data_IF_156552705992
#
_entry.id   IF_156552705992
#
_cell.length_a   1.000
_cell.length_b   1.000
_cell.length_c   1.000
_cell.angle_alpha   90.00
_cell.angle_beta   90.00
_cell.angle_gamma   90.00
#
_symmetry.space_group_name_H-M   'P 1'
#
loop_
_entity.id
_entity.type
_entity.pdbx_description
1 polymer ?
#
# COMPACT_ATOMS: atom_id res chain seq x y z
N UNK A 1 -22.06 13.91 -3.43
CA UNK A 1 -21.08 14.36 -3.97
C UNK A 1 -19.76 13.45 -2.98
N UNK A 2 -18.74 12.65 -3.86
CA UNK A 2 -18.13 12.13 -3.63
C UNK A 2 -16.25 12.54 -2.68
N UNK A 3 -16.31 12.19 -1.53
CA UNK A 3 -15.11 12.80 -1.11
C UNK A 3 -14.58 11.39 -1.10
N UNK A 4 -12.64 12.27 -0.79
CA UNK A 4 -11.23 11.29 -0.58
C UNK A 4 -10.94 12.05 0.80
N UNK A 5 -10.86 10.81 1.22
CA UNK A 5 -10.19 11.37 3.24
C UNK A 5 -8.69 10.52 2.93
N UNK A 6 -7.58 11.40 3.28
CA UNK A 6 -6.02 11.67 2.83
C UNK A 6 -5.87 11.78 4.32
N UNK A 7 -4.58 10.79 4.57
CA UNK A 7 -3.78 10.54 5.48
C UNK A 7 -2.27 11.08 5.07
N UNK A 8 -1.79 12.31 5.94
CA UNK A 8 -0.96 13.14 6.40
C UNK A 8 0.21 13.05 7.13
N UNK A 9 0.78 12.99 6.90
CA UNK A 9 2.46 12.95 8.11
C UNK A 9 2.48 14.76 8.42
N UNK A 10 2.12 15.21 9.94
CA UNK A 10 2.58 16.69 10.22
C UNK A 10 4.19 16.72 10.10
N UNK A 11 4.39 16.12 10.29
CA UNK A 11 6.14 16.07 11.29
C UNK A 11 7.09 15.23 9.86
N UNK A 12 8.13 14.87 10.39
CA UNK A 12 9.50 14.50 9.83
C UNK A 12 9.55 12.68 9.04
N UNK A 13 8.29 12.29 9.38
CA UNK A 13 8.10 10.84 9.10
C UNK A 13 8.10 10.07 10.22
N UNK A 14 7.83 8.77 10.35
CA UNK A 14 7.84 8.46 11.30
C UNK A 14 6.70 8.65 12.57
N UNK A 15 5.42 9.00 12.04
CA UNK A 15 4.07 9.44 12.76
C UNK A 15 3.21 8.17 12.89
N UNK A 16 3.86 7.13 12.92
CA UNK A 16 2.99 5.66 12.82
C UNK A 16 2.02 5.87 11.66
N UNK A 17 1.68 6.68 10.65
CA UNK A 17 0.49 6.80 9.51
C UNK A 17 0.31 5.34 9.20
N UNK A 18 1.19 4.19 9.37
CA UNK A 18 0.73 2.90 8.59
C UNK A 18 -0.37 2.00 9.62
N UNK A 19 -0.07 2.42 11.16
CA UNK A 19 -1.14 2.15 12.07
C UNK A 19 -2.57 2.96 12.00
N UNK A 20 -2.45 3.86 11.39
CA UNK A 20 -4.21 4.53 11.56
C UNK A 20 -4.53 4.41 9.61
N UNK A 21 -3.76 4.14 8.59
CA UNK A 21 -4.48 3.45 8.04
C UNK A 21 -5.00 2.39 7.99
N UNK A 22 -4.34 1.40 9.01
CA UNK A 22 -4.73 -0.43 9.24
C UNK A 22 -6.14 0.02 9.96
N UNK A 23 -6.18 0.80 10.63
CA UNK A 23 -7.64 1.15 11.79
C UNK A 23 -8.69 1.68 10.70
N UNK A 24 -8.81 2.86 9.61
CA UNK A 24 -9.08 3.27 8.87
C UNK A 24 -9.88 2.51 7.90
N UNK A 25 -8.65 1.53 7.43
CA UNK A 25 -9.25 0.48 6.18
C UNK A 25 -10.11 -0.19 5.49
N UNK A 26 -10.44 -0.72 6.83
CA UNK A 26 -11.98 -1.55 6.67
C UNK A 26 -12.84 -0.49 6.76
N UNK A 27 -13.41 0.86 6.44
CA UNK A 27 -14.25 1.21 6.09
C UNK A 27 -14.02 2.00 4.32
N UNK A 28 -13.19 1.36 3.79
CA UNK A 28 -12.81 2.34 2.79
C UNK A 28 -13.01 1.07 1.49
N UNK A 29 -13.33 0.84 0.77
CA UNK A 29 -13.01 0.12 -0.66
C UNK A 29 -12.00 0.27 -1.63
N UNK A 30 -11.27 1.26 -1.45
CA UNK A 30 -10.41 1.79 -2.39
C UNK A 30 -9.54 2.03 -1.32
N UNK A 31 -7.83 1.92 -1.48
CA UNK A 31 -7.00 2.26 -0.66
C UNK A 31 -5.68 2.70 -2.12
N UNK A 32 -5.06 3.93 -1.76
CA UNK A 32 -4.45 4.23 -2.72
C UNK A 32 -3.00 5.01 -2.16
N UNK A 33 -1.85 4.94 -2.75
CA UNK A 33 -0.68 5.67 -2.32
C UNK A 33 -0.58 6.32 -3.83
N UNK A 34 -0.57 8.19 -3.21
CA UNK A 34 -0.46 8.46 -3.88
C UNK A 34 1.16 9.41 -4.70
N UNK A 35 2.13 8.99 -3.43
CA UNK A 35 3.10 9.62 -3.77
C UNK A 35 4.04 8.87 -2.56
N UNK A 36 5.65 8.73 -3.01
CA UNK A 36 6.63 8.44 -2.20
C UNK A 36 7.46 7.27 -3.13
N UNK A 37 8.45 6.47 -2.24
CA UNK A 37 8.90 5.77 -3.32
C UNK A 37 9.49 4.33 -2.14
N UNK A 38 10.63 3.21 -2.45
CA UNK A 38 10.83 2.40 -1.96
C UNK A 38 11.16 2.82 -0.68
N UNK A 39 11.44 3.69 0.11
CA UNK A 39 12.26 4.42 0.91
C UNK A 39 12.02 4.25 2.18
N UNK A 40 10.88 3.92 2.53
CA UNK A 40 10.01 3.42 3.66
C UNK A 40 9.07 2.24 3.53
N UNK A 41 9.54 1.19 3.94
CA UNK A 41 8.87 0.37 4.45
C UNK A 41 7.88 0.41 6.15
N UNK A 42 6.52 -0.08 5.77
CA UNK A 42 5.81 0.17 7.02
C UNK A 42 5.85 -1.73 7.49
N UNK A 43 6.36 -2.06 8.75
CA UNK A 43 6.22 -3.43 8.89
C UNK A 43 4.93 -3.04 9.52
N UNK A 44 3.78 -4.17 8.85
CA UNK A 44 2.48 -4.31 9.55
C UNK A 44 2.72 -6.31 9.98
N UNK A 45 1.54 -7.05 11.35
CA UNK A 45 1.40 -7.78 11.80
C UNK A 45 0.06 -8.17 11.94
N UNK A 46 -0.32 -9.05 10.83
CA UNK A 46 -1.50 -9.90 10.28
C UNK A 46 -1.20 -11.24 10.78
N UNK A 47 -2.15 -11.73 11.12
CA UNK A 47 -2.57 -12.95 11.36
C UNK A 47 -1.22 -13.35 12.46
N UNK A 48 -0.74 -12.97 13.17
CA UNK A 48 0.62 -13.15 13.94
C UNK A 48 2.13 -13.49 13.39
N UNK A 49 2.04 -12.62 11.39
CA UNK A 49 2.90 -13.23 10.94
C UNK A 49 3.18 -11.37 10.36
N UNK A 50 4.45 -11.35 10.05
CA UNK A 50 4.96 -9.58 10.04
C UNK A 50 5.46 -9.60 8.58
N UNK A 51 4.82 -8.72 8.10
CA UNK A 51 4.99 -8.01 6.37
C UNK A 51 5.25 -6.67 6.28
N UNK A 52 6.65 -6.71 5.33
CA UNK A 52 7.00 -5.42 5.09
C UNK A 52 6.60 -4.88 3.94
N UNK A 53 5.65 -3.87 4.16
CA UNK A 53 5.11 -3.13 2.93
C UNK A 53 5.53 -1.91 2.41
N UNK A 54 6.33 -2.07 1.38
CA UNK A 54 7.15 -0.64 0.50
C UNK A 54 6.30 0.24 -0.40
N UNK A 55 5.47 -0.55 -1.34
CA UNK A 55 4.84 -0.16 -2.26
C UNK A 55 3.18 -0.28 -2.60
N UNK A 56 2.76 -1.60 -1.69
CA UNK A 56 1.86 -1.95 -1.94
C UNK A 56 1.03 -1.74 -0.97
N UNK A 57 -0.51 -0.80 -1.04
CA UNK A 57 -1.32 -0.55 0.22
C UNK A 57 -1.27 -1.53 0.83
N UNK A 58 -1.76 -1.25 2.33
CA UNK A 58 -1.87 -2.23 3.60
C UNK A 58 -3.28 -2.65 3.26
N UNK A 59 -4.27 -2.20 2.58
CA UNK A 59 -5.81 -2.76 2.22
C UNK A 59 -5.24 -4.17 1.93
N UNK A 60 -4.20 -4.73 1.09
CA UNK A 60 -4.28 -6.11 0.51
C UNK A 60 -4.41 -7.10 1.55
N UNK A 61 -4.46 -7.23 3.13
CA UNK A 61 -4.77 -7.65 4.06
C UNK A 61 -6.26 -7.92 4.68
N UNK A 62 -6.86 -7.34 4.11
CA UNK A 62 -8.39 -7.12 4.64
C UNK A 62 -9.38 -7.23 3.48
N UNK A 63 -8.93 -8.29 2.52
CA UNK A 63 -9.89 -8.77 1.31
C UNK A 63 -10.96 -7.49 0.55
N UNK A 64 -11.20 -8.15 -0.63
CA UNK A 64 -12.23 -7.35 -1.23
C UNK A 64 -11.80 -5.74 -1.39
N UNK A 65 -11.20 -5.35 -1.56
CA UNK A 65 -10.52 -4.24 -1.46
C UNK A 65 -9.73 -3.76 -2.88
N UNK A 66 -9.81 -2.86 -3.62
CA UNK A 66 -8.96 -2.42 -4.56
C UNK A 66 -7.69 -1.44 -3.96
N UNK A 67 -6.11 -1.89 -4.47
CA UNK A 67 -5.35 -1.58 -4.32
C UNK A 67 -4.75 -0.38 -5.06
N UNK A 68 -3.93 0.49 -5.13
CA UNK A 68 -3.84 1.28 -6.32
C UNK A 68 -2.18 1.64 -5.79
N UNK A 69 -1.70 1.80 -6.41
CA UNK A 69 -0.44 2.54 -6.85
C UNK A 69 -0.73 3.71 -7.33
N UNK A 70 -0.71 4.80 -7.08
CA UNK A 70 -0.58 6.17 -8.27
C UNK A 70 0.54 6.76 -8.52
N UNK A 71 0.40 7.48 -9.88
CA UNK A 71 1.44 8.15 -10.69
C UNK A 71 2.39 8.63 -9.73
N UNK A 72 2.45 9.23 -8.94
CA UNK A 72 3.28 10.50 -7.90
C UNK A 72 4.41 9.44 -7.20
N UNK A 73 4.14 7.83 -7.32
CA UNK A 73 4.85 6.88 -6.63
C UNK A 73 6.06 6.59 -7.30
N UNK A 74 7.32 6.85 -6.81
CA UNK A 74 8.56 6.14 -7.56
C UNK A 74 8.65 4.39 -6.87
N UNK A 75 8.54 3.70 -7.63
CA UNK A 75 8.47 2.20 -8.44
C UNK A 75 9.84 1.85 -8.57
N UNK A 76 10.43 1.16 -7.42
CA UNK A 76 11.56 0.29 -7.72
C UNK A 76 10.98 -1.32 -8.70
N UNK A 77 11.15 -1.75 -9.11
CA UNK A 77 10.69 -3.06 -10.14
C UNK A 77 11.30 -3.68 -9.50
N UNK A 78 12.26 -4.22 -8.83
CA UNK A 78 12.69 -5.65 -8.13
C UNK A 78 12.45 -5.48 -7.03
N UNK A 79 11.87 -4.58 -6.17
CA UNK A 79 12.03 -4.53 -4.46
C UNK A 79 10.02 -4.87 -4.72
N UNK A 80 9.32 -4.11 -5.54
CA UNK A 80 7.88 -4.14 -5.93
C UNK A 80 7.56 -6.01 -6.04
N UNK A 81 8.64 -6.13 -6.82
CA UNK A 81 8.12 -7.83 -7.77
C UNK A 81 8.97 -8.72 -6.04
N UNK A 82 9.40 -8.52 -5.48
CA UNK A 82 9.91 -8.93 -4.57
C UNK A 82 9.14 -9.20 -2.84
N UNK A 83 7.99 -7.69 -3.03
CA UNK A 83 6.78 -7.83 -1.73
C UNK A 83 5.86 -8.37 -2.63
N UNK A 84 5.48 -8.31 -4.23
CA UNK A 84 4.89 -9.03 -4.37
C UNK A 84 4.51 -10.75 -4.24
N UNK A 85 5.76 -11.23 -4.49
CA UNK A 85 6.09 -12.41 -4.46
C UNK A 85 5.68 -13.63 -3.25
N UNK A 86 6.32 -12.23 -2.07
CA UNK A 86 6.18 -12.66 -0.73
C UNK A 86 4.95 -12.36 -0.74
N UNK A 87 3.85 -11.86 -0.63
CA UNK A 87 2.61 -11.68 -0.37
C UNK A 87 1.86 -12.85 -1.06
N UNK A 88 2.20 -13.20 -2.44
CA UNK A 88 1.79 -13.94 -3.23
C UNK A 88 2.19 -15.46 -2.42
N UNK A 89 3.20 -15.50 -1.18
CA UNK A 89 3.61 -16.91 -1.25
C UNK A 89 2.86 -16.84 0.93
N UNK A 90 2.21 -16.02 1.11
CA UNK A 90 1.86 -15.72 2.13
C UNK A 90 0.06 -16.05 1.88
N UNK A 91 -0.58 -16.36 0.53
CA UNK A 91 -1.75 -16.42 -0.07
C UNK A 91 -2.70 -14.71 -0.25
N UNK A 92 -1.78 -14.01 0.00
CA UNK A 92 -2.68 -12.89 -0.64
C UNK A 92 -2.51 -12.61 -1.84
N UNK A 93 -3.40 -12.73 -2.46
CA UNK A 93 -4.04 -12.28 -3.86
C UNK A 93 -3.92 -10.71 -5.00
N UNK A 94 -2.91 -11.04 -5.37
CA UNK A 94 -2.34 -9.47 -5.96
C UNK A 94 -3.32 -9.46 -7.09
N UNK A 95 -4.15 -9.93 -7.76
CA UNK A 95 -4.73 -9.82 -9.54
C UNK A 95 -5.90 -8.49 -9.39
N UNK A 96 -5.99 -8.22 -7.93
CA UNK A 96 -7.44 -7.25 -7.41
C UNK A 96 -6.82 -5.50 -7.49
N UNK A 97 -4.96 -5.52 -7.81
CA UNK A 97 -4.40 -4.25 -7.41
C UNK A 97 -3.82 -3.70 -8.91
N UNK A 98 -4.87 -2.78 -9.49
CA UNK A 98 -4.85 -1.89 -9.99
C UNK A 98 -3.87 -1.04 -10.25
N UNK A 99 -2.39 -1.07 -10.69
CA UNK A 99 -1.11 -0.33 -11.14
C UNK A 99 -1.79 0.74 -12.43
N UNK A 100 -1.41 1.75 -11.75
CA UNK A 100 -1.90 3.11 -12.87
C UNK A 100 -0.58 3.07 -13.86
N UNK A 101 -0.68 2.61 -15.23
CA UNK A 101 0.35 2.63 -15.98
C UNK A 101 0.37 4.36 -16.78
N UNK A 102 1.77 4.74 -16.51
CA UNK A 102 2.20 5.82 -17.25
C UNK A 102 3.03 5.26 -18.36
N UNK A 103 3.72 5.36 -19.68
CA UNK A 103 4.71 5.37 -20.40
C UNK A 103 5.33 6.30 -19.89
N UNK A 104 7.30 6.23 -19.40
CA UNK A 104 7.46 7.31 -19.73
C UNK A 104 7.86 7.54 -21.13
N UNK A 105 7.54 8.78 -21.62
CA UNK A 105 8.30 9.27 -22.69
C UNK A 105 9.64 9.67 -22.93
#
# INVERSE_FOLDING_TARGET
MKKVDVILGLQWGDEGKGKVVDVLTPRYEVVARFQGGPNAGHTLEFGGEKYVLRSIPSGIFQGGKTNIIGNGVVLDAVLFREEAEALAASGHDLTRSSASRRRPT
#
